data_IF_534866765404
#
_entry.id   IF_534866765404
#
_cell.length_a   1.000
_cell.length_b   1.000
_cell.length_c   1.000
_cell.angle_alpha   90.00
_cell.angle_beta   90.00
_cell.angle_gamma   90.00
#
_symmetry.space_group_name_H-M   'P 1'
#
loop_
_entity.id
_entity.type
_entity.pdbx_description
1 polymer ?
#
# COMPACT_ATOMS: atom_id res chain seq x y z
N UNK A 1 0.44 -7.77 16.65
CA UNK A 1 1.68 -8.52 15.93
C UNK A 1 1.20 -7.83 14.19
N UNK A 2 -0.43 -8.17 14.05
CA UNK A 2 -0.88 -7.31 13.13
C UNK A 2 -0.42 -5.31 12.74
N UNK A 3 0.18 -4.69 13.77
CA UNK A 3 -0.01 -3.59 14.30
C UNK A 3 1.77 -3.32 13.17
N UNK A 4 2.54 -3.75 13.57
CA UNK A 4 3.91 -4.43 12.40
C UNK A 4 3.82 -4.56 10.73
N UNK A 5 2.83 -5.17 10.48
CA UNK A 5 2.87 -5.45 9.88
C UNK A 5 2.25 -4.14 9.16
N UNK A 6 1.25 -3.45 9.58
CA UNK A 6 0.66 -2.50 9.13
C UNK A 6 1.25 -1.29 9.18
N UNK A 7 2.13 -1.23 9.85
CA UNK A 7 3.28 0.07 10.08
C UNK A 7 4.22 0.09 8.93
N UNK A 8 4.71 -1.17 8.65
CA UNK A 8 5.27 -1.55 7.33
C UNK A 8 5.16 -1.09 5.97
N UNK A 9 3.53 -1.71 6.34
CA UNK A 9 3.19 -1.61 4.59
C UNK A 9 2.23 0.52 4.44
N UNK A 10 2.64 0.73 5.86
CA UNK A 10 2.30 2.47 5.42
C UNK A 10 3.58 2.91 5.12
N UNK A 11 5.21 2.71 5.39
CA UNK A 11 6.21 2.97 4.95
C UNK A 11 6.50 2.28 3.70
N UNK A 12 6.03 1.45 3.39
CA UNK A 12 5.95 0.88 1.71
C UNK A 12 5.50 2.21 0.79
N UNK A 13 4.16 2.33 1.58
CA UNK A 13 3.58 3.75 0.72
C UNK A 13 3.97 4.89 0.77
N UNK A 14 4.73 5.40 1.41
CA UNK A 14 5.34 6.97 1.43
C UNK A 14 6.32 6.28 0.72
N UNK A 15 7.06 5.33 0.34
CA UNK A 15 8.58 4.91 -0.40
C UNK A 15 8.11 5.41 -2.09
N UNK A 16 6.43 4.05 -2.50
CA UNK A 16 6.30 4.52 -3.65
C UNK A 16 5.58 6.42 -3.77
N UNK A 17 5.17 6.57 -3.20
CA UNK A 17 4.62 7.89 -3.47
C UNK A 17 6.11 8.69 -3.66
N UNK A 18 6.78 8.91 -2.99
CA UNK A 18 8.21 9.80 -2.69
C UNK A 18 8.48 9.35 -4.34
N UNK A 19 9.00 7.95 -4.59
CA UNK A 19 9.67 7.25 -5.71
C UNK A 19 8.92 8.28 -7.09
N UNK A 20 7.24 7.31 -7.41
CA UNK A 20 6.66 7.94 -8.27
C UNK A 20 6.53 9.69 -8.47
N UNK A 21 6.83 10.90 -7.48
CA UNK A 21 6.83 11.93 -7.69
C UNK A 21 7.98 12.85 -7.83
N UNK A 22 9.16 11.64 -7.39
CA UNK A 22 10.47 12.36 -8.24
C UNK A 22 10.57 11.69 -9.50
N UNK A 23 10.10 10.24 -9.79
CA UNK A 23 9.87 9.73 -11.35
C UNK A 23 9.15 10.98 -12.26
N UNK A 24 8.32 11.40 -11.84
CA UNK A 24 7.49 12.62 -12.50
C UNK A 24 7.63 13.70 -12.59
N UNK A 25 8.17 14.32 -11.49
CA UNK A 25 9.09 15.56 -11.91
C UNK A 25 10.31 15.74 -12.83
N UNK A 26 10.15 17.30 -13.77
CA UNK A 26 11.18 17.24 -14.55
C UNK A 26 12.70 17.39 -14.12
N UNK A 27 13.11 16.55 -12.99
CA UNK A 27 14.38 16.59 -12.51
C UNK A 27 15.68 16.22 -13.53
N UNK A 28 16.65 16.81 -13.44
CA UNK A 28 18.29 16.16 -14.42
C UNK A 28 18.00 14.72 -14.76
N UNK A 29 18.65 15.01 -15.91
CA UNK A 29 18.85 13.09 -16.57
C UNK A 29 19.55 12.53 -15.69
N UNK A 30 20.69 13.22 -14.89
CA UNK A 30 21.53 12.38 -14.38
C UNK A 30 21.49 12.04 -13.28
N UNK A 31 20.45 12.60 -12.41
CA UNK A 31 19.74 12.10 -10.79
C UNK A 31 18.36 11.03 -11.77
N UNK A 32 17.89 11.12 -12.63
CA UNK A 32 16.73 9.97 -13.07
C UNK A 32 17.38 8.89 -13.21
N UNK A 33 18.74 8.92 -13.80
CA UNK A 33 19.67 7.53 -13.80
C UNK A 33 19.89 7.20 -12.46
N UNK A 34 20.39 7.77 -11.68
CA UNK A 34 21.03 7.32 -10.20
C UNK A 34 19.59 6.97 -9.66
N UNK A 35 18.49 7.58 -9.31
CA UNK A 35 17.20 6.61 -8.85
C UNK A 35 16.67 5.59 -9.73
N UNK A 36 16.56 5.86 -10.81
CA UNK A 36 16.46 4.34 -12.24
C UNK A 36 17.47 3.46 -11.43
N UNK A 37 18.22 3.19 -11.69
CA UNK A 37 19.95 2.67 -11.05
C UNK A 37 19.51 2.00 -9.52
N UNK A 38 19.00 3.05 -8.56
CA UNK A 38 18.70 2.18 -7.36
C UNK A 38 17.53 1.43 -7.26
N UNK A 39 16.82 2.21 -8.12
CA UNK A 39 15.59 1.36 -8.54
C UNK A 39 15.81 -0.09 -9.47
N UNK A 40 16.48 0.10 -10.41
CA UNK A 40 17.15 -0.73 -11.35
C UNK A 40 17.71 -2.39 -10.30
N UNK A 41 18.46 -1.58 -9.28
CA UNK A 41 19.00 -2.79 -8.76
C UNK A 41 18.07 -3.63 -7.60
N UNK A 42 16.97 -3.12 -7.23
CA UNK A 42 16.21 -3.49 -6.62
C UNK A 42 15.25 -4.45 -7.50
N UNK A 43 14.67 -3.50 -8.66
CA UNK A 43 13.35 -4.43 -10.07
C UNK A 43 14.27 -5.30 -10.93
N UNK A 44 15.92 -5.60 -10.69
CA UNK A 44 16.21 -6.43 -12.04
C UNK A 44 16.39 -8.03 -11.91
N UNK A 45 15.18 -8.32 -10.75
CA UNK A 45 14.64 -9.47 -11.10
C UNK A 45 13.40 -9.25 -10.74
N UNK A 46 13.00 -9.58 -12.27
CA UNK A 46 11.25 -9.54 -12.39
C UNK A 46 10.24 -10.74 -11.47
N UNK A 47 10.87 -11.41 -10.88
CA UNK A 47 10.49 -12.27 -9.73
C UNK A 47 10.10 -11.22 -8.23
N UNK A 48 10.96 -9.92 -8.16
CA UNK A 48 10.78 -9.02 -6.94
C UNK A 48 9.46 -8.60 -7.08
N UNK A 49 9.41 -7.53 -8.56
CA UNK A 49 8.23 -7.18 -8.46
C UNK A 49 6.84 -7.68 -8.53
N UNK A 50 7.28 -9.06 -8.81
CA UNK A 50 5.83 -10.06 -8.72
C UNK A 50 5.23 -10.51 -7.47
N UNK A 51 6.74 -10.82 -7.08
CA UNK A 51 6.40 -11.04 -5.11
C UNK A 51 5.87 -10.31 -4.33
N UNK A 52 6.55 -8.77 -4.57
CA UNK A 52 6.31 -7.79 -3.82
C UNK A 52 4.47 -7.79 -4.17
N UNK A 53 4.18 -7.66 -5.42
CA UNK A 53 2.41 -7.83 -5.70
C UNK A 53 1.50 -8.38 -5.25
N UNK A 54 2.35 -10.05 -4.92
CA UNK A 54 1.46 -10.76 -4.55
C UNK A 54 1.67 -11.15 -3.15
N UNK A 55 2.69 -10.37 -1.93
CA UNK A 55 2.46 -10.04 -0.82
C UNK A 55 1.37 -9.00 -0.49
N UNK A 56 1.61 -7.65 -1.14
CA UNK A 56 0.76 -6.37 -1.24
C UNK A 56 -0.78 -7.07 -1.59
N UNK A 57 -0.95 -8.00 -2.70
CA UNK A 57 -2.58 -8.25 -2.70
C UNK A 57 -3.12 -9.29 -1.43
N UNK A 58 -2.17 -10.46 -1.34
CA UNK A 58 -2.11 -11.15 0.45
C UNK A 58 -2.71 -10.05 1.48
N UNK A 59 -1.87 -8.74 1.37
CA UNK A 59 -2.12 -8.11 2.83
C UNK A 59 -3.30 -7.34 2.48
N UNK A 60 -3.74 -7.09 1.33
CA UNK A 60 -5.26 -6.04 1.22
C UNK A 60 -6.02 -6.98 0.90
N UNK A 61 -5.76 -8.47 0.93
CA UNK A 61 -7.33 -9.05 0.96
C UNK A 61 -7.82 -9.73 2.81
N UNK A 62 -6.03 -9.99 3.19
CA UNK A 62 -6.40 -9.92 4.63
C UNK A 62 -6.91 -9.25 5.04
N UNK A 63 -6.58 -7.52 5.01
CA UNK A 63 -7.49 -6.37 5.68
C UNK A 63 -8.92 -6.25 5.09
N UNK A 64 -8.96 -6.60 3.82
CA UNK A 64 -10.32 -6.11 3.25
C UNK A 64 -11.39 -7.31 4.37
N UNK A 65 -10.59 -8.50 4.36
CA UNK A 65 -11.59 -9.51 4.76
C UNK A 65 -11.75 -9.47 6.47
N UNK A 66 -10.74 -8.52 7.14
CA UNK A 66 -10.81 -7.72 8.83
C UNK A 66 -11.64 -6.92 8.73
N UNK A 67 -11.58 -5.85 7.67
CA UNK A 67 -12.66 -4.82 7.36
C UNK A 67 -14.40 -5.31 7.42
N UNK A 68 -14.27 -6.21 6.75
CA UNK A 68 -15.83 -6.90 6.62
C UNK A 68 -16.20 -7.60 7.65
N UNK A 69 -15.38 -8.32 8.33
CA UNK A 69 -15.77 -9.13 9.21
C UNK A 69 -16.35 -7.67 10.51
N UNK A 70 -15.46 -6.38 11.01
CA UNK A 70 -15.83 -5.49 11.48
C UNK A 70 -16.92 -5.01 10.76
N UNK A 71 -17.46 -5.08 10.16
CA UNK A 71 -18.70 -4.40 9.37
C UNK A 71 -19.50 -5.35 9.93
N UNK A 72 -19.20 -6.95 10.00
CA UNK A 72 -20.27 -7.06 10.01
C UNK A 72 -20.45 -7.66 11.99
N UNK A 73 -19.81 -7.36 12.46
CA UNK A 73 -19.81 -7.10 13.85
C UNK A 73 -20.84 -5.86 14.51
N UNK A 74 -20.48 -4.12 13.56
CA UNK A 74 -20.95 -3.60 14.13
C UNK A 74 -22.34 -3.61 13.71
N UNK A 75 -23.08 -4.32 12.70
CA UNK A 75 -24.25 -4.55 12.12
C UNK A 75 -24.99 -5.60 13.14
N UNK A 76 -24.38 -6.51 13.89
CA UNK A 76 -25.19 -7.26 14.88
C UNK A 76 -24.91 -6.59 16.23
N UNK A 77 -24.37 -5.64 16.55
CA UNK A 77 -24.60 -4.53 17.52
C UNK A 77 -25.88 -4.47 17.79
N UNK A 78 -26.52 -5.01 19.08
CA UNK A 78 -27.85 -4.84 19.79
C UNK A 78 -27.62 -3.49 19.92
N UNK A 79 -29.17 -2.93 20.13
CA UNK A 79 -29.37 -0.98 20.18
C UNK A 79 -29.56 -0.76 21.84
N UNK A 80 -29.08 -1.89 22.48
CA UNK A 80 -28.75 -1.62 24.12
C UNK A 80 -27.07 -1.89 24.63
N UNK A 81 -26.34 -2.74 23.96
CA UNK A 81 -24.95 -2.72 23.97
C UNK A 81 -24.39 -1.61 24.55
N UNK A 82 -23.45 -1.92 25.43
CA UNK A 82 -22.65 -0.91 26.22
C UNK A 82 -21.76 0.25 25.83
N UNK A 83 -22.04 1.36 25.84
CA UNK A 83 -21.37 2.35 25.21
C UNK A 83 -19.45 2.37 24.85
N UNK A 84 -19.25 1.61 26.12
CA UNK A 84 -17.55 0.85 26.05
C UNK A 84 -17.55 0.13 24.45
N UNK A 85 -18.31 -0.83 24.68
CA UNK A 85 -18.46 -2.14 23.55
C UNK A 85 -18.68 -1.13 21.96
N UNK A 86 -19.66 -0.54 21.67
CA UNK A 86 -19.68 0.71 20.86
C UNK A 86 -18.54 1.39 20.69
N UNK A 87 -17.64 1.94 21.36
CA UNK A 87 -16.89 2.47 21.46
C UNK A 87 -15.90 2.15 20.47
N UNK A 88 -15.41 0.71 21.27
CA UNK A 88 -14.40 -0.27 20.87
C UNK A 88 -14.77 -1.09 19.37
N UNK A 89 -15.85 -1.46 19.19
CA UNK A 89 -16.32 -1.57 17.76
C UNK A 89 -15.78 -0.74 16.38
N UNK A 90 -16.35 0.51 16.68
CA UNK A 90 -16.03 1.47 16.14
C UNK A 90 -14.90 1.64 15.64
N UNK A 91 -13.92 1.53 16.91
CA UNK A 91 -12.37 2.21 16.95
C UNK A 91 -11.60 1.33 15.94
N UNK A 92 -11.90 -0.10 16.08
CA UNK A 92 -11.90 -1.70 15.24
C UNK A 92 -12.03 -1.28 13.52
N UNK A 93 -13.38 -0.94 13.35
CA UNK A 93 -13.81 -0.69 12.24
C UNK A 93 -13.02 0.34 11.27
N UNK A 94 -12.88 1.31 11.94
CA UNK A 94 -12.09 2.81 11.68
C UNK A 94 -10.71 2.10 11.38
N UNK A 95 -9.77 1.61 12.17
CA UNK A 95 -8.54 1.04 11.70
C UNK A 95 -8.64 -0.05 11.07
N UNK A 96 -9.53 -0.88 10.60
CA UNK A 96 -9.80 -1.54 9.67
C UNK A 96 -9.93 -1.18 8.22
N UNK A 97 -10.95 -0.35 8.34
CA UNK A 97 -11.13 0.63 6.90
C UNK A 97 -9.94 0.98 6.29
N UNK A 98 -8.87 1.92 7.29
CA UNK A 98 -8.28 2.92 6.72
C UNK A 98 -7.07 1.91 6.74
N UNK A 99 -6.74 0.65 7.23
CA UNK A 99 -5.51 -0.52 6.69
C UNK A 99 -5.93 -0.83 5.37
N UNK A 100 -7.09 -1.07 4.98
CA UNK A 100 -7.83 -1.64 3.95
C UNK A 100 -7.64 -0.66 2.62
N UNK A 101 -7.40 0.68 2.99
CA UNK A 101 -7.23 1.39 1.76
C UNK A 101 -5.78 1.94 1.73
N UNK A 102 -4.96 1.99 2.76
CA UNK A 102 -3.28 1.91 2.76
C UNK A 102 -2.88 0.54 1.69
N UNK A 103 -3.52 -0.38 1.89
CA UNK A 103 -2.70 -1.61 1.04
C UNK A 103 -3.79 -1.69 -0.55
N UNK A 104 -4.75 -1.13 -0.43
CA UNK A 104 -5.29 -1.09 -1.60
C UNK A 104 -4.22 -0.09 -2.61
N UNK A 105 -4.42 1.70 -1.93
CA UNK A 105 -3.37 2.29 -2.45
C UNK A 105 -1.73 1.75 -3.35
N UNK A 106 -1.56 0.90 -2.26
CA UNK A 106 -0.24 0.16 -2.48
C UNK A 106 0.04 -0.61 -3.73
N UNK A 107 -1.20 -1.38 -3.56
CA UNK A 107 -1.13 -1.97 -4.75
C UNK A 107 -1.43 -1.37 -6.25
N UNK A 108 -1.94 -0.26 -6.20
CA UNK A 108 -2.53 0.72 -7.23
C UNK A 108 -0.83 1.47 -7.85
N UNK A 109 -0.24 2.05 -6.79
CA UNK A 109 0.86 2.43 -6.63
C UNK A 109 2.41 1.79 -7.05
N UNK A 110 2.46 -0.09 -7.19
CA UNK A 110 3.24 -0.33 -7.35
C UNK A 110 2.79 -1.19 -9.01
N UNK A 111 1.70 -1.04 -9.22
CA UNK A 111 1.70 -1.05 -10.86
C UNK A 111 1.73 0.30 -11.32
N UNK A 112 1.92 1.39 -11.29
CA UNK A 112 2.04 2.88 -11.54
C UNK A 112 3.47 3.06 -11.52
N UNK A 113 4.00 3.07 -10.40
CA UNK A 113 5.26 3.02 -10.43
C UNK A 113 6.06 1.83 -11.89
N UNK A 114 5.61 0.75 -11.59
CA UNK A 114 5.77 -0.13 -12.66
C UNK A 114 6.12 0.87 -14.14
N UNK A 115 4.48 0.78 -14.36
CA UNK A 115 4.25 1.44 -15.99
C UNK A 115 4.94 3.04 -16.17
N UNK A 116 5.03 3.68 -15.07
CA UNK A 116 5.56 5.00 -15.18
C UNK A 116 7.42 4.87 -15.09
N UNK A 117 7.94 3.50 -14.85
CA UNK A 117 9.62 3.41 -14.11
C UNK A 117 9.44 2.90 -15.69
N UNK A 118 9.01 2.20 -16.25
CA UNK A 118 9.34 1.20 -18.29
C UNK A 118 9.02 2.65 -19.04
N UNK A 119 8.17 3.99 -18.52
CA UNK A 119 7.96 5.07 -20.08
C UNK A 119 9.18 6.07 -19.62
N UNK A 120 9.67 6.23 -18.48
CA UNK A 120 10.44 6.80 -18.27
C UNK A 120 12.10 6.50 -18.73
N UNK A 121 12.22 5.23 -18.63
CA UNK A 121 13.35 4.42 -18.95
C UNK A 121 13.59 4.64 -20.74
N UNK A 122 12.11 4.66 -21.53
CA UNK A 122 12.55 4.79 -22.96
C UNK A 122 12.52 6.38 -23.29
N UNK A 123 12.00 6.90 -22.27
CA UNK A 123 12.55 8.80 -23.25
C UNK A 123 13.79 8.93 -22.58
N UNK A 124 14.62 8.54 -21.30
CA UNK A 124 15.65 8.37 -21.41
C UNK A 124 17.16 7.89 -22.05
N UNK A 125 16.76 6.88 -22.90
CA UNK A 125 17.22 5.86 -23.39
C UNK A 125 16.84 6.29 -24.61
#
# INVERSE_FOLDING_TARGET
MASILYTLNFVICIILIVTLTLLLIPIPNILKKQILSLSHWIVKKRIFSITLLVIVSILFIDAFSRMKHCEGVKQSLAFDAPINTRISTYSELFRSQRNTYITFFNLLLVLVNWRVGALVRKVIN
#
